data_IF_197127663175
#
_entry.id   IF_197127663175
#
_cell.length_a   1.000
_cell.length_b   1.000
_cell.length_c   1.000
_cell.angle_alpha   90.00
_cell.angle_beta   90.00
_cell.angle_gamma   90.00
#
_symmetry.space_group_name_H-M   'P 1'
#
loop_
_entity.id
_entity.type
_entity.pdbx_description
1 polymer ?
#
# COMPACT_ATOMS: atom_id res chain seq x y z
N UNK A 1 -39.94 6.29 11.88
CA UNK A 1 -38.73 5.29 11.94
C UNK A 1 -38.15 6.13 13.01
N UNK A 2 -37.53 6.00 13.97
CA UNK A 2 -36.86 6.43 14.97
C UNK A 2 -36.17 7.61 15.09
N UNK A 3 -36.05 8.28 15.86
CA UNK A 3 -35.47 9.49 16.08
C UNK A 3 -33.64 9.01 16.59
N UNK A 4 -33.98 8.25 17.40
CA UNK A 4 -32.43 7.46 18.02
C UNK A 4 -31.73 6.85 16.88
N UNK A 5 -32.61 6.04 15.56
CA UNK A 5 -31.86 5.29 14.84
C UNK A 5 -30.93 6.16 14.31
N UNK A 6 -31.62 6.98 13.24
CA UNK A 6 -31.25 8.16 13.02
C UNK A 6 -29.83 8.76 13.16
N UNK A 7 -29.65 8.94 14.85
CA UNK A 7 -28.52 9.53 15.44
C UNK A 7 -27.07 8.74 15.39
N UNK A 8 -27.80 7.12 15.97
CA UNK A 8 -26.45 6.13 16.18
C UNK A 8 -26.19 5.74 14.55
N UNK A 9 -26.86 5.83 13.68
CA UNK A 9 -26.59 5.65 12.11
C UNK A 9 -25.42 7.19 11.64
N UNK A 10 -25.91 8.28 12.35
CA UNK A 10 -25.02 8.90 11.98
C UNK A 10 -23.62 9.46 12.99
N UNK A 11 -23.55 8.93 14.36
CA UNK A 11 -22.51 8.47 14.94
C UNK A 11 -21.54 7.30 14.23
N UNK A 12 -22.33 6.23 13.86
CA UNK A 12 -20.98 5.29 13.13
C UNK A 12 -20.47 5.55 12.09
N UNK A 13 -21.06 7.05 10.91
CA UNK A 13 -20.65 7.50 9.90
C UNK A 13 -19.36 8.58 10.45
N UNK A 14 -19.45 9.38 11.47
CA UNK A 14 -18.64 9.65 12.00
C UNK A 14 -17.28 8.85 12.36
N UNK A 15 -17.49 7.69 13.13
CA UNK A 15 -16.93 7.15 13.84
C UNK A 15 -15.66 6.68 12.50
N UNK A 16 -16.58 6.20 11.79
CA UNK A 16 -15.51 5.83 10.56
C UNK A 16 -15.00 6.56 9.90
N UNK A 17 -15.51 8.02 9.88
CA UNK A 17 -14.47 9.40 9.33
C UNK A 17 -12.87 9.03 9.85
N UNK A 18 -13.68 9.42 11.38
CA UNK A 18 -12.40 9.94 12.16
C UNK A 18 -11.12 9.27 12.13
N UNK A 19 -11.55 7.50 12.20
CA UNK A 19 -10.73 6.41 12.22
C UNK A 19 -10.35 6.25 10.66
N UNK A 20 -10.70 6.67 9.86
CA UNK A 20 -9.80 6.85 8.34
C UNK A 20 -9.04 8.01 8.29
N UNK A 21 -9.39 9.60 8.83
CA UNK A 21 -8.51 10.88 8.97
C UNK A 21 -7.42 9.95 9.56
N UNK A 22 -7.59 9.49 10.81
CA UNK A 22 -6.43 8.98 11.88
C UNK A 22 -5.15 8.25 11.21
N UNK A 23 -5.54 7.27 10.23
CA UNK A 23 -4.93 6.41 9.19
C UNK A 23 -4.28 7.05 8.43
N UNK A 24 -4.70 8.11 7.75
CA UNK A 24 -4.76 9.15 7.37
C UNK A 24 -3.86 10.03 7.04
N UNK A 25 -3.16 10.44 8.55
CA UNK A 25 -2.12 11.38 8.72
C UNK A 25 -0.75 10.75 8.19
N UNK A 26 -0.91 11.52 7.34
CA UNK A 26 0.71 11.41 6.61
C UNK A 26 1.88 11.53 7.42
N UNK A 27 2.21 10.35 8.33
CA UNK A 27 3.56 9.64 8.96
C UNK A 27 4.56 10.26 7.73
N UNK A 28 4.90 10.89 8.09
CA UNK A 28 6.33 11.78 7.56
C UNK A 28 7.13 11.45 8.89
N UNK A 29 7.71 10.06 8.11
CA UNK A 29 8.92 9.51 8.59
C UNK A 29 10.58 10.04 8.58
N UNK A 30 11.17 10.93 9.74
CA UNK A 30 12.58 10.72 9.41
C UNK A 30 13.20 9.54 8.96
N UNK A 31 14.71 9.23 8.64
CA UNK A 31 15.35 8.40 8.64
C UNK A 31 15.89 7.29 9.37
N UNK A 32 15.60 7.51 10.81
CA UNK A 32 15.66 6.36 11.44
C UNK A 32 13.98 5.49 12.31
N UNK A 33 13.08 6.64 12.05
CA UNK A 33 11.68 5.95 12.44
C UNK A 33 11.34 5.08 10.57
N UNK A 34 11.87 5.60 9.67
CA UNK A 34 12.08 4.70 8.14
C UNK A 34 13.29 3.17 8.28
N UNK A 35 14.12 3.64 9.32
CA UNK A 35 15.07 2.46 9.73
C UNK A 35 14.11 0.79 10.60
N UNK A 36 13.38 2.18 11.73
CA UNK A 36 12.97 0.87 12.85
C UNK A 36 11.59 0.45 11.80
N UNK A 37 10.74 1.16 10.71
CA UNK A 37 9.94 0.34 10.06
C UNK A 37 10.28 -0.70 9.08
N UNK A 38 11.37 -0.27 8.25
CA UNK A 38 11.42 -1.24 7.06
C UNK A 38 12.78 -2.15 8.19
N UNK A 39 12.98 -2.18 9.50
CA UNK A 39 13.53 -3.28 9.71
C UNK A 39 14.83 -3.53 9.48
N UNK A 40 15.82 -2.13 8.42
CA UNK A 40 17.13 -1.98 7.89
C UNK A 40 17.78 -1.11 8.39
N UNK A 41 19.57 -1.24 8.04
CA UNK A 41 19.58 -0.63 9.07
C UNK A 41 19.78 0.80 8.29
N UNK A 42 20.42 2.33 9.13
CA UNK A 42 20.44 3.25 8.24
C UNK A 42 21.68 3.37 6.80
N UNK A 43 22.50 2.73 7.17
CA UNK A 43 23.45 3.09 6.08
C UNK A 43 22.68 2.06 4.75
N UNK A 44 21.80 1.42 4.74
CA UNK A 44 21.00 0.23 3.90
C UNK A 44 20.08 1.13 3.40
N UNK A 45 19.24 2.18 4.19
CA UNK A 45 18.68 2.75 3.12
C UNK A 45 18.97 4.36 3.10
N UNK A 46 20.36 4.59 3.47
CA UNK A 46 20.69 5.45 1.91
C UNK A 46 21.24 4.91 0.97
N UNK A 47 21.83 3.66 1.10
CA UNK A 47 22.41 2.41 -0.42
C UNK A 47 20.99 3.07 -0.98
N UNK A 48 20.03 2.41 -0.39
CA UNK A 48 18.51 2.21 -1.36
C UNK A 48 17.90 3.49 -1.85
N UNK A 49 18.33 4.54 -1.08
CA UNK A 49 17.93 5.92 -1.41
C UNK A 49 18.93 6.45 -3.12
N UNK A 50 19.96 6.33 -2.47
CA UNK A 50 20.87 6.19 -3.75
C UNK A 50 20.38 5.71 -5.13
N UNK A 51 20.35 4.63 -5.11
CA UNK A 51 19.73 3.56 -5.89
C UNK A 51 18.52 3.39 -6.91
N UNK A 52 17.70 4.59 -5.82
CA UNK A 52 16.26 5.17 -5.88
C UNK A 52 15.35 3.47 -5.83
N UNK A 53 15.84 2.64 -5.02
CA UNK A 53 15.03 1.38 -5.31
C UNK A 53 13.57 1.77 -3.81
N UNK A 54 13.96 2.83 -3.13
CA UNK A 54 12.87 2.62 -2.07
C UNK A 54 12.48 4.08 -2.54
N UNK A 55 10.68 4.47 -2.30
CA UNK A 55 10.17 5.68 -2.04
C UNK A 55 10.83 6.68 -1.17
N UNK A 56 11.00 7.95 -1.62
CA UNK A 56 11.57 8.94 -0.58
C UNK A 56 11.59 10.40 -0.88
N UNK A 57 11.32 11.27 -0.22
CA UNK A 57 11.14 12.90 -0.44
C UNK A 57 11.88 13.43 -0.06
N UNK A 58 13.01 14.55 -0.88
CA UNK A 58 13.95 14.97 -0.31
C UNK A 58 13.49 16.53 -0.23
N UNK A 59 14.02 17.19 0.43
CA UNK A 59 14.44 18.52 0.62
C UNK A 59 14.76 19.29 1.23
N UNK A 60 16.23 19.59 0.38
CA UNK A 60 17.53 20.40 0.77
C UNK A 60 18.70 19.17 0.93
N UNK A 61 19.13 19.19 2.35
CA UNK A 61 19.86 18.04 2.81
C UNK A 61 18.90 17.19 3.50
N UNK A 62 17.68 17.20 3.82
CA UNK A 62 17.21 16.25 5.03
C UNK A 62 16.17 15.64 3.50
N UNK A 63 16.33 14.22 4.07
CA UNK A 63 15.04 13.36 3.59
C UNK A 63 14.00 12.87 4.16
N UNK A 64 12.57 12.50 4.15
CA UNK A 64 11.64 12.64 4.28
C UNK A 64 10.94 10.98 3.87
N UNK A 65 10.23 10.37 4.69
CA UNK A 65 9.35 8.85 3.89
C UNK A 65 8.20 9.29 4.26
N UNK A 66 7.14 9.21 3.50
CA UNK A 66 5.49 8.88 3.88
C UNK A 66 5.46 7.76 4.37
N UNK A 67 5.16 7.53 5.49
CA UNK A 67 4.51 5.79 5.87
C UNK A 67 3.94 5.09 4.84
N UNK A 68 2.78 5.66 4.64
CA UNK A 68 2.04 4.95 3.36
C UNK A 68 2.63 4.19 2.37
N UNK A 69 3.89 5.58 1.76
CA UNK A 69 4.62 4.58 0.96
C UNK A 69 5.45 3.58 0.94
N UNK A 70 5.83 3.62 1.81
CA UNK A 70 6.78 2.52 2.31
C UNK A 70 5.84 1.36 2.43
N UNK A 71 4.95 1.32 2.95
CA UNK A 71 4.01 0.22 2.82
C UNK A 71 3.95 -0.38 1.78
N UNK A 72 3.16 0.66 1.00
CA UNK A 72 3.14 0.34 -0.35
C UNK A 72 3.96 -0.23 -1.07
N UNK A 73 5.23 -0.01 -0.86
CA UNK A 73 6.43 -0.58 -1.25
C UNK A 73 7.02 -1.44 -1.10
N UNK A 74 6.73 -2.18 -0.01
CA UNK A 74 6.92 -3.33 0.53
C UNK A 74 5.46 -4.38 -0.08
N UNK A 75 4.53 -3.95 -0.01
CA UNK A 75 3.34 -4.53 -0.58
C UNK A 75 3.80 -5.02 -2.43
N UNK A 76 4.43 -4.17 -2.84
CA UNK A 76 4.53 -4.05 -4.32
C UNK A 76 6.25 -5.55 -4.72
N UNK A 77 6.57 -5.56 -3.50
CA UNK A 77 7.57 -6.26 -3.26
C UNK A 77 7.09 -7.66 -3.23
N UNK A 78 5.89 -8.62 -3.24
CA UNK A 78 5.81 -9.90 -2.57
C UNK A 78 5.66 -10.29 -3.53
N UNK A 79 6.34 -11.62 -3.50
CA UNK A 79 6.34 -12.36 -4.42
C UNK A 79 5.10 -13.00 -4.59
N UNK A 80 4.41 -13.59 -5.93
CA UNK A 80 3.08 -14.45 -5.93
C UNK A 80 3.88 -15.76 -5.63
N UNK A 81 3.06 -16.75 -5.00
CA UNK A 81 3.18 -18.24 -4.83
C UNK A 81 2.70 -19.15 -5.71
N UNK A 82 3.51 -20.39 -6.11
CA UNK A 82 3.49 -21.37 -7.07
C UNK A 82 1.79 -21.28 -7.62
N UNK A 83 1.23 -21.85 -6.71
CA UNK A 83 -0.44 -21.52 -6.60
C UNK A 83 -1.18 -20.57 -6.94
N UNK A 84 -0.77 -19.59 -6.88
CA UNK A 84 -1.40 -18.65 -7.73
C UNK A 84 -0.66 -17.72 -9.07
N UNK A 85 0.42 -18.50 -9.43
CA UNK A 85 0.76 -18.28 -10.33
C UNK A 85 0.48 -19.85 -11.90
N UNK A 86 0.48 -20.12 -11.21
CA UNK A 86 -0.54 -21.65 -11.61
C UNK A 86 -2.10 -20.95 -12.03
N UNK A 87 -2.62 -20.71 -11.41
CA UNK A 87 -3.97 -20.15 -11.48
C UNK A 87 -3.89 -19.17 -12.39
N UNK A 88 -2.86 -18.14 -12.22
CA UNK A 88 -3.08 -16.86 -13.50
C UNK A 88 -2.90 -17.38 -14.69
N UNK A 89 -1.84 -18.54 -14.91
CA UNK A 89 -1.81 -19.07 -16.00
C UNK A 89 -3.03 -20.06 -17.12
N UNK A 90 -3.58 -20.72 -16.11
CA UNK A 90 -4.98 -21.39 -16.18
C UNK A 90 -5.97 -20.04 -16.88
N UNK A 91 -5.82 -19.29 -15.93
CA UNK A 91 -6.87 -18.00 -16.31
C UNK A 91 -6.98 -17.37 -17.52
N UNK A 92 -5.71 -16.55 -17.64
CA UNK A 92 -5.30 -16.53 -19.19
C UNK A 92 -5.09 -17.53 -20.29
N UNK A 93 -5.21 -18.84 -20.40
CA UNK A 93 -5.24 -19.76 -21.20
C UNK A 93 -6.73 -20.22 -21.34
N UNK A 94 -7.90 -19.83 -20.37
CA UNK A 94 -8.86 -19.88 -20.34
C UNK A 94 -9.90 -18.37 -21.18
N UNK A 95 -9.06 -17.32 -20.62
CA UNK A 95 -9.52 -16.20 -21.34
C UNK A 95 -9.26 -16.02 -23.02
N UNK A 96 -8.07 -16.55 -23.48
CA UNK A 96 -7.03 -16.86 -24.79
C UNK A 96 -8.30 -17.69 -25.42
N UNK A 97 -8.56 -19.06 -24.60
CA UNK A 97 -9.65 -19.69 -25.25
C UNK A 97 -11.03 -18.87 -25.87
N UNK A 98 -11.44 -18.49 -24.79
CA UNK A 98 -12.51 -17.97 -24.95
C UNK A 98 -12.85 -16.55 -25.74
N UNK A 99 -11.75 -15.53 -26.21
CA UNK A 99 -11.74 -15.15 -27.33
C UNK A 99 -11.19 -15.51 -28.85
N UNK A 100 -10.89 -17.07 -29.09
CA UNK A 100 -11.11 -17.91 -30.22
C UNK A 100 -12.42 -18.10 -30.44
N UNK A 101 -13.15 -18.36 -28.97
CA UNK A 101 -14.64 -18.68 -29.36
C UNK A 101 -15.69 -17.83 -30.28
N UNK A 102 -15.36 -16.38 -29.54
CA UNK A 102 -16.32 -15.31 -30.27
C UNK A 102 -16.13 -15.15 -31.47
N UNK A 103 -14.52 -15.08 -31.85
CA UNK A 103 -14.13 -15.08 -33.81
C UNK A 103 -14.65 -15.64 -34.87
N UNK A 104 -15.44 -16.60 -34.66
CA UNK A 104 -16.65 -17.53 -35.33
C UNK A 104 -17.47 -17.53 -35.37
#
# INVERSE_FOLDING_TARGET
MNKLHNKLEHLEKLIINISTIKENKDDLLNIEQASKLLNLSVSTIYSKVCKKEIPVNKQGKRIYFYRHELIKWIKSGRVKTYSEMKYDIKNFKMQLLSFSLISF
#
